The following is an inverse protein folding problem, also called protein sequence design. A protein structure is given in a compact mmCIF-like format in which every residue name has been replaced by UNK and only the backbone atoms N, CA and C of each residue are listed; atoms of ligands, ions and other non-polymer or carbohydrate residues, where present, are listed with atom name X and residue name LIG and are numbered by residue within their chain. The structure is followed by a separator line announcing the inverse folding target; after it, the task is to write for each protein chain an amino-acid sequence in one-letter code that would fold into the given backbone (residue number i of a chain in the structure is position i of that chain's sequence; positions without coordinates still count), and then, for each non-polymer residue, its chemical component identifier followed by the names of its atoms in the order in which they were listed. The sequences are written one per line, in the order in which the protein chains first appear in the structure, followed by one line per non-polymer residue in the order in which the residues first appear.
data_IF_564458330362
#
_entry.id   IF_564458330362
#
_cell.length_a   1.000
_cell.length_b   1.000
_cell.length_c   1.000
_cell.angle_alpha   90.00
_cell.angle_beta   90.00
_cell.angle_gamma   90.00
#
_symmetry.space_group_name_H-M   'P 1'
#
loop_
_entity.id
_entity.type
_entity.pdbx_description
1 polymer ?
#
# COMPACT_ATOMS: atom_id res chain seq x y z
N UNK A 1 -8.47 -3.99 7.80
CA UNK A 1 -7.29 -3.45 7.40
C UNK A 1 -6.31 -4.55 7.10
N UNK A 2 -5.54 -4.49 5.54
CA UNK A 2 -4.22 -5.71 5.33
C UNK A 2 -3.22 -4.89 5.14
N UNK A 3 -2.43 -5.33 5.83
CA UNK A 3 -1.01 -4.75 5.22
C UNK A 3 -0.13 -6.23 4.51
N UNK A 4 0.68 -6.00 3.46
CA UNK A 4 1.26 -7.01 2.80
C UNK A 4 2.13 -6.19 1.94
N UNK A 5 3.52 -7.25 2.50
CA UNK A 5 4.36 -6.89 1.96
C UNK A 5 5.26 -8.42 1.05
N UNK A 6 5.31 -8.07 -0.12
CA UNK A 6 5.79 -8.88 -1.36
C UNK A 6 7.43 -8.58 -1.41
N UNK A 7 7.76 -9.52 -0.92
CA UNK A 7 9.21 -9.76 -0.90
C UNK A 7 9.90 -9.71 -2.76
N UNK A 8 9.53 -10.38 -3.27
CA UNK A 8 9.81 -10.44 -4.62
C UNK A 8 9.84 -9.51 -5.49
N UNK A 9 8.22 -8.51 -5.35
CA UNK A 9 7.91 -7.51 -5.95
C UNK A 9 8.61 -6.42 -5.29
N UNK A 10 9.49 -6.39 -3.92
CA UNK A 10 9.50 -5.17 -3.49
C UNK A 10 8.33 -4.22 -3.05
N UNK A 11 6.63 -4.71 -2.93
CA UNK A 11 6.08 -4.01 -2.54
C UNK A 11 5.37 -4.10 -1.26
N UNK A 12 4.88 -3.00 -0.89
CA UNK A 12 3.86 -3.00 0.18
C UNK A 12 2.67 -2.93 -0.08
N UNK A 13 1.76 -3.57 -0.02
CA UNK A 13 -0.30 -3.46 -0.03
C UNK A 13 -0.96 -2.87 0.98
N UNK A 14 -1.95 -1.68 1.18
CA UNK A 14 -2.44 -1.26 1.90
C UNK A 14 -3.88 -1.41 1.63
N UNK A 15 -4.90 -2.60 1.98
CA UNK A 15 -5.90 -2.57 1.34
C UNK A 15 -7.00 -1.84 2.91
N UNK A 16 -7.58 -0.96 2.88
CA UNK A 16 -8.11 -0.06 3.85
C UNK A 16 -9.68 -0.72 3.88
N UNK A 17 -10.21 -1.37 2.77
CA UNK A 17 -11.27 -1.28 2.75
C UNK A 17 -11.68 -2.52 1.91
N UNK A 18 -12.78 -3.55 2.11
CA UNK A 18 -12.67 -4.84 1.09
C UNK A 18 -13.94 -4.45 -0.18
N UNK A 19 -13.98 -3.05 -0.11
CA UNK A 19 -15.18 -2.71 -1.52
C UNK A 19 -14.25 -2.79 -2.68
N UNK A 20 -14.95 -2.87 -3.78
CA UNK A 20 -14.34 -3.67 -4.88
C UNK A 20 -13.68 -2.16 -5.51
N UNK A 21 -12.36 -2.51 -6.17
CA UNK A 21 -11.74 -1.32 -6.72
C UNK A 21 -12.23 -1.19 -7.97
N UNK A 22 -12.54 -0.22 -8.28
CA UNK A 22 -12.55 0.01 -9.62
C UNK A 22 -12.04 1.46 -10.84
N UNK A 23 -10.98 1.76 -9.96
CA UNK A 23 -9.59 2.08 -10.81
C UNK A 23 -8.80 2.53 -9.97
N UNK A 24 -7.45 2.57 -10.32
CA UNK A 24 -6.32 2.90 -9.41
C UNK A 24 -5.36 3.91 -10.58
N UNK A 25 -4.75 4.71 -9.91
CA UNK A 25 -3.94 5.86 -10.25
C UNK A 25 -2.52 6.06 -9.61
N UNK A 26 -1.48 6.00 -10.31
CA UNK A 26 -0.25 6.24 -9.87
C UNK A 26 0.07 8.01 -9.87
N UNK A 27 -0.34 8.02 -8.56
CA UNK A 27 -0.12 9.39 -7.86
C UNK A 27 1.01 10.03 -8.34
N UNK A 28 2.40 9.44 -7.46
CA UNK A 28 3.64 9.96 -7.52
C UNK A 28 4.45 8.38 -8.36
N UNK A 29 5.74 8.51 -8.94
CA UNK A 29 6.49 7.43 -8.95
C UNK A 29 6.29 6.17 -7.90
N UNK A 30 5.96 5.13 -8.66
CA UNK A 30 5.88 4.09 -7.16
C UNK A 30 4.54 4.13 -6.41
N UNK A 31 3.54 5.15 -6.44
CA UNK A 31 2.74 5.40 -5.06
C UNK A 31 1.53 5.40 -5.96
N UNK A 32 0.56 4.04 -5.96
CA UNK A 32 0.01 4.11 -6.64
C UNK A 32 -2.01 3.51 -5.45
N UNK A 33 -2.69 4.35 -5.91
CA UNK A 33 -3.74 4.58 -4.99
C UNK A 33 -5.46 3.96 -5.84
N UNK A 34 -6.22 2.69 -5.11
CA UNK A 34 -6.92 2.34 -5.37
C UNK A 34 -8.43 2.82 -5.10
N UNK A 35 -9.18 3.10 -6.14
CA UNK A 35 -10.59 3.41 -5.70
C UNK A 35 -11.43 2.89 -5.97
N UNK A 36 -12.38 3.29 -5.29
CA UNK A 36 -13.87 2.15 -4.85
C UNK A 36 -14.92 2.92 -6.11
N UNK A 37 -16.41 2.67 -6.08
CA UNK A 37 -17.40 3.26 -6.60
C UNK A 37 -17.57 4.41 -6.44
N UNK A 38 -17.81 4.79 -4.94
CA UNK A 38 -17.56 5.94 -4.27
C UNK A 38 -16.54 6.83 -4.50
N UNK A 39 -15.31 6.80 -5.17
CA UNK A 39 -14.14 7.90 -5.24
C UNK A 39 -13.68 7.97 -4.10
N UNK A 40 -13.51 6.75 -3.01
CA UNK A 40 -12.89 6.84 -2.12
C UNK A 40 -11.61 5.86 -2.38
N UNK A 41 -10.47 6.03 -1.75
CA UNK A 41 -9.47 5.32 -1.37
C UNK A 41 -9.41 4.54 -0.94
N UNK A 42 -9.42 3.07 -1.04
CA UNK A 42 -9.62 1.54 -0.56
C UNK A 42 -8.25 0.87 -0.63
N UNK A 43 -7.04 1.06 -1.32
CA UNK A 43 -6.15 0.55 -0.95
C UNK A 43 -4.66 1.23 -1.32
N UNK A 44 -3.66 1.07 -0.95
CA UNK A 44 -2.62 2.21 -0.92
C UNK A 44 -1.46 1.20 -1.95
N UNK A 45 -0.61 1.37 -2.94
CA UNK A 45 0.54 0.18 -2.93
C UNK A 45 2.03 1.22 -3.50
N UNK A 46 2.98 0.30 -2.66
CA UNK A 46 3.72 1.54 -2.55
C UNK A 46 5.01 0.40 -2.96
N UNK A 47 5.84 0.74 -3.95
CA UNK A 47 6.45 -0.06 -5.02
C UNK A 47 8.18 0.40 -4.61
N UNK A 48 8.98 -0.36 -4.68
CA UNK A 48 10.49 -0.36 -4.66
C UNK A 48 10.86 0.49 -2.96
N UNK A 49 10.21 -0.47 -2.17
CA UNK A 49 10.24 0.03 -0.82
C UNK A 49 11.98 -0.44 -0.58
N UNK A 50 12.39 -1.10 -1.06
CA UNK A 50 14.15 -1.09 -0.70
C UNK A 50 15.01 -0.04 -1.04
N UNK A 51 13.78 0.86 -1.50
CA UNK A 51 15.02 2.11 -2.02
C UNK A 51 14.46 3.24 -1.27
N UNK A 52 13.12 2.86 -0.26
CA UNK A 52 13.02 3.98 0.31
C UNK A 52 13.30 3.85 1.55
N UNK A 53 13.36 2.27 2.48
CA UNK A 53 13.53 2.26 4.01
C UNK A 53 14.44 1.34 3.76
N UNK A 54 15.19 1.40 5.32
CA UNK A 54 16.19 0.06 5.24
C UNK A 54 15.49 -1.49 5.48
N UNK A 55 16.02 -1.98 5.09
CA UNK A 55 15.46 -3.76 5.11
C UNK A 55 15.16 -4.05 6.33
N UNK A 56 16.00 -3.48 7.54
CA UNK A 56 15.30 -3.86 8.85
C UNK A 56 13.87 -3.08 9.63
N UNK A 57 13.88 -2.34 8.50
CA UNK A 57 12.41 -1.39 8.96
C UNK A 57 10.82 -2.78 8.40
N UNK A 58 11.59 -3.44 7.54
CA UNK A 58 10.37 -4.35 6.66
C UNK A 58 10.28 -5.60 7.80
N UNK A 59 10.81 -5.58 8.80
CA UNK A 59 10.20 -6.91 9.13
C UNK A 59 9.86 -6.96 10.59
N UNK A 60 9.09 -5.46 10.88
CA UNK A 60 8.43 -4.96 11.66
C UNK A 60 7.27 -3.94 11.38
N UNK A 61 6.19 -4.39 11.46
CA UNK A 61 5.56 -3.10 11.39
C UNK A 61 4.47 -2.70 13.11
N UNK A 62 4.88 -1.77 13.45
CA UNK A 62 3.65 -0.57 14.78
C UNK A 62 2.65 -0.26 14.13
N UNK A 63 1.39 -0.70 14.81
CA UNK A 63 0.13 -0.11 14.49
C UNK A 63 -0.40 0.17 16.09
N UNK A 64 -0.56 1.94 16.08
CA UNK A 64 -0.80 2.65 17.23
C UNK A 64 -2.41 3.55 16.75
N UNK A 65 -3.55 3.07 17.78
CA UNK A 65 -4.81 3.62 17.65
C UNK A 65 -4.14 5.09 19.01
N UNK A 66 -4.60 6.09 18.42
CA UNK A 66 -4.22 7.69 19.40
C UNK A 66 -5.54 7.45 20.05
#
# INVERSE_FOLDING_TARGET
MKVHFDQKSDAIYIRLDDSKIIESEEVKPGIVLDFNDKNQVVGIEILDVGKRVPASNLKQMQFEVA
#
